data_IF_936779860666
#
_entry.id   IF_936779860666
#
_cell.length_a   1.000
_cell.length_b   1.000
_cell.length_c   1.000
_cell.angle_alpha   90.00
_cell.angle_beta   90.00
_cell.angle_gamma   90.00
#
_symmetry.space_group_name_H-M   'P 1'
#
loop_
_entity.id
_entity.type
_entity.pdbx_description
1 polymer ?
#
# COMPACT_ATOMS: atom_id res chain seq x y z
N UNK A 1 -11.79 -7.57 12.99
CA UNK A 1 -12.25 -7.57 12.20
C UNK A 1 -10.59 -6.63 11.67
N UNK A 2 -10.37 -6.32 10.28
CA UNK A 2 -9.97 -5.05 9.69
C UNK A 2 -9.86 -3.50 10.37
N UNK A 3 -9.17 -2.84 11.18
CA UNK A 3 -9.26 -1.82 10.95
C UNK A 3 -8.77 -0.46 10.52
N UNK A 4 -9.03 -0.51 9.56
CA UNK A 4 -8.57 0.40 8.50
C UNK A 4 -8.64 1.85 9.06
N UNK A 5 -9.10 2.76 10.17
CA UNK A 5 -8.82 3.92 10.66
C UNK A 5 -7.25 3.37 11.40
N UNK A 6 -6.91 2.67 12.14
CA UNK A 6 -5.87 2.06 12.86
C UNK A 6 -4.73 2.04 11.86
N UNK A 7 -5.04 1.49 10.91
CA UNK A 7 -4.15 0.97 9.68
C UNK A 7 -3.70 2.64 9.29
N UNK A 8 -4.50 3.35 8.90
CA UNK A 8 -4.72 5.06 8.08
C UNK A 8 -3.62 5.93 9.02
N UNK A 9 -4.11 5.73 10.45
CA UNK A 9 -3.39 7.03 11.22
C UNK A 9 -1.40 6.09 12.07
N UNK A 10 -1.51 4.92 11.87
CA UNK A 10 0.07 3.90 11.67
C UNK A 10 0.74 4.37 10.32
N UNK A 11 0.12 4.36 9.26
CA UNK A 11 0.17 5.14 8.07
C UNK A 11 1.34 6.31 7.85
N UNK A 12 0.22 6.98 8.96
CA UNK A 12 0.50 8.96 8.76
C UNK A 12 1.72 8.86 9.86
N UNK A 13 1.77 8.63 10.97
CA UNK A 13 2.64 8.23 11.71
C UNK A 13 3.69 8.09 11.16
N UNK A 14 3.99 6.69 10.42
CA UNK A 14 4.92 6.70 9.88
C UNK A 14 5.66 7.27 8.58
N UNK A 15 4.91 7.66 7.86
CA UNK A 15 5.06 8.60 6.71
C UNK A 15 5.46 10.22 7.39
N UNK A 16 5.80 10.34 8.39
CA UNK A 16 6.00 11.44 8.87
C UNK A 16 7.12 11.43 9.49
N UNK A 17 7.63 10.21 10.01
CA UNK A 17 9.02 9.80 10.27
C UNK A 17 9.90 10.09 9.32
N UNK A 18 9.42 9.25 8.02
CA UNK A 18 10.38 9.57 6.80
C UNK A 18 10.52 10.63 6.60
N UNK A 19 9.80 11.46 6.54
CA UNK A 19 9.99 13.31 6.24
C UNK A 19 10.35 13.11 5.13
N UNK A 20 10.38 12.73 3.95
CA UNK A 20 10.64 12.73 2.39
C UNK A 20 10.49 14.53 1.90
N UNK A 21 11.41 14.90 0.97
CA UNK A 21 11.92 16.20 1.09
C UNK A 21 11.51 16.61 -0.55
N UNK A 22 11.31 15.47 -1.01
CA UNK A 22 11.46 15.65 -3.08
C UNK A 22 10.41 16.11 -3.13
N UNK A 23 10.43 16.30 -4.17
CA UNK A 23 9.48 17.64 -4.97
C UNK A 23 7.95 16.55 -5.50
N UNK A 24 8.27 15.25 -6.16
CA UNK A 24 7.15 14.53 -6.66
C UNK A 24 7.01 13.58 -5.60
N UNK A 25 6.00 13.39 -4.91
CA UNK A 25 6.02 12.10 -3.77
C UNK A 25 4.78 10.98 -4.25
N UNK A 26 3.55 12.17 -4.85
CA UNK A 26 2.36 11.12 -5.28
C UNK A 26 3.40 10.15 -6.47
N UNK A 27 3.87 11.10 -7.54
CA UNK A 27 4.11 10.21 -8.70
C UNK A 27 5.10 8.93 -7.79
N UNK A 28 6.66 9.19 -7.29
CA UNK A 28 7.03 8.08 -6.09
C UNK A 28 6.23 6.71 -5.88
N UNK A 29 5.02 7.70 -5.26
CA UNK A 29 4.08 6.32 -4.51
C UNK A 29 3.40 5.30 -5.28
N UNK A 30 2.94 6.02 -6.48
CA UNK A 30 2.26 5.35 -7.81
C UNK A 30 3.55 4.30 -8.07
N UNK A 31 4.19 4.65 -8.69
CA UNK A 31 5.82 3.98 -8.99
C UNK A 31 5.89 2.59 -8.14
N UNK A 32 6.26 3.27 -6.75
CA UNK A 32 6.62 2.09 -5.51
C UNK A 32 5.38 0.87 -5.77
N UNK A 33 4.09 1.33 -5.54
CA UNK A 33 2.40 0.01 -5.31
C UNK A 33 3.22 -0.35 -6.60
N UNK A 34 3.72 0.25 -8.08
CA UNK A 34 3.48 -0.91 -8.77
C UNK A 34 4.68 -1.87 -8.70
N UNK A 35 5.97 -1.32 -8.54
CA UNK A 35 7.05 -2.32 -8.09
C UNK A 35 6.59 -3.74 -7.47
N UNK A 36 5.72 -2.98 -5.73
CA UNK A 36 5.50 -4.07 -4.84
C UNK A 36 3.96 -5.09 -5.58
N UNK A 37 3.74 -4.76 -6.38
CA UNK A 37 2.49 -5.37 -7.22
C UNK A 37 3.21 -6.27 -8.26
N UNK A 38 4.55 -6.04 -8.73
CA UNK A 38 5.15 -6.70 -9.59
C UNK A 38 6.13 -7.62 -8.61
N UNK A 39 6.34 -7.24 -7.76
CA UNK A 39 6.93 -8.31 -6.52
C UNK A 39 6.35 -9.21 -5.64
N UNK A 40 4.57 -9.36 -5.35
CA UNK A 40 3.86 -9.81 -5.23
C UNK A 40 3.85 -11.04 -6.30
N UNK A 41 3.60 -10.22 -7.83
CA UNK A 41 2.83 -11.09 -8.08
C UNK A 41 4.45 -12.47 -8.87
N UNK A 42 5.56 -11.80 -8.62
CA UNK A 42 6.22 -12.74 -8.87
C UNK A 42 6.88 -13.86 -7.77
N UNK A 43 6.24 -13.65 -6.63
CA UNK A 43 6.46 -14.52 -5.43
C UNK A 43 5.52 -15.90 -5.77
N UNK A 44 4.48 -15.18 -6.75
CA UNK A 44 3.39 -15.97 -7.33
C UNK A 44 3.54 -16.53 -8.70
N UNK A 45 4.68 -17.60 -9.08
CA UNK A 45 4.81 -17.59 -10.24
C UNK A 45 4.28 -18.71 -11.18
N UNK A 46 3.19 -19.75 -10.44
CA UNK A 46 2.22 -20.59 -10.99
C UNK A 46 1.10 -19.60 -11.88
N UNK A 47 0.80 -17.96 -11.51
CA UNK A 47 -0.17 -17.17 -12.13
C UNK A 47 0.23 -16.74 -13.31
N UNK A 48 1.42 -16.48 -13.82
CA UNK A 48 2.08 -16.31 -14.69
C UNK A 48 3.33 -16.82 -15.55
N UNK A 49 3.69 -17.48 -15.09
CA UNK A 49 5.57 -17.71 -15.45
C UNK A 49 5.37 -18.98 -16.14
N UNK A 50 4.50 -19.38 -17.04
CA UNK A 50 4.45 -20.41 -17.86
C UNK A 50 6.03 -21.13 -18.12
N UNK A 51 7.15 -20.55 -18.00
CA UNK A 51 8.09 -21.08 -18.63
C UNK A 51 9.13 -21.50 -17.70
N UNK A 52 8.56 -21.24 -16.46
CA UNK A 52 9.07 -21.63 -15.06
C UNK A 52 8.19 -22.88 -14.16
N UNK A 53 9.29 -24.02 -13.39
CA UNK A 53 8.96 -25.07 -12.33
C UNK A 53 9.26 -23.95 -11.37
N UNK A 54 8.56 -23.53 -10.93
CA UNK A 54 8.73 -22.71 -9.20
C UNK A 54 7.61 -22.85 -8.62
N UNK A 55 7.65 -22.99 -7.11
CA UNK A 55 6.47 -23.01 -6.37
C UNK A 55 5.91 -21.65 -5.96
N UNK A 56 4.73 -21.24 -5.58
CA UNK A 56 4.04 -20.24 -5.24
C UNK A 56 4.60 -19.83 -3.54
N UNK A 57 5.56 -18.92 -2.93
CA UNK A 57 5.31 -18.61 -1.98
C UNK A 57 5.02 -17.62 -1.51
N UNK A 58 3.85 -17.99 -0.62
CA UNK A 58 2.87 -17.47 -0.02
C UNK A 58 3.13 -16.69 1.54
N UNK A 59 4.15 -16.92 1.77
CA UNK A 59 4.29 -16.05 2.60
C UNK A 59 5.28 -14.31 2.48
N UNK A 60 5.83 -14.87 1.24
CA UNK A 60 6.67 -13.67 0.85
C UNK A 60 5.64 -12.38 0.24
N UNK A 61 4.62 -13.75 -0.58
CA UNK A 61 4.07 -13.13 -1.25
C UNK A 61 2.94 -11.86 -0.65
N UNK A 62 2.52 -12.19 0.84
CA UNK A 62 1.84 -11.62 2.11
C UNK A 62 2.60 -10.46 2.75
N UNK A 63 4.15 -10.70 2.14
CA UNK A 63 4.95 -9.40 2.55
C UNK A 63 4.56 -8.13 2.01
N UNK A 64 4.47 -8.90 0.18
CA UNK A 64 4.76 -7.83 -0.38
C UNK A 64 3.48 -7.30 -1.10
N UNK A 65 2.01 -7.88 -0.74
CA UNK A 65 0.94 -7.24 -0.29
C UNK A 65 0.94 -6.50 1.06
N UNK A 66 1.43 -6.42 1.92
CA UNK A 66 1.15 -6.03 3.38
C UNK A 66 2.18 -4.22 3.01
N UNK A 67 3.26 -4.38 1.69
CA UNK A 67 4.23 -3.75 1.50
C UNK A 67 3.44 -2.44 0.36
N UNK A 68 2.59 -3.02 -0.68
CA UNK A 68 1.66 -2.70 -1.60
C UNK A 68 0.40 -2.21 -0.66
N UNK A 69 -0.01 -2.57 0.88
CA UNK A 69 -0.67 -1.72 1.04
C UNK A 69 -0.12 -0.37 1.94
N UNK A 70 1.03 -0.55 2.19
CA UNK A 70 1.46 1.01 2.84
C UNK A 70 1.36 1.82 1.86
N UNK A 71 1.70 1.38 0.62
CA UNK A 71 1.91 2.82 -0.53
C UNK A 71 0.32 2.82 -0.72
N UNK A 72 -0.61 2.14 -0.76
CA UNK A 72 -1.65 2.39 -1.26
C UNK A 72 -2.65 2.97 0.22
N UNK A 73 -1.66 3.13 1.36
CA UNK A 73 -2.39 4.22 2.79
C UNK A 73 -1.49 5.63 2.31
N UNK A 74 -0.76 5.69 1.95
CA UNK A 74 0.20 7.13 2.01
C UNK A 74 -0.11 7.72 0.40
N UNK A 75 -0.65 6.71 -0.81
CA UNK A 75 -1.59 7.20 -1.57
C UNK A 75 -3.09 8.41 -1.34
N UNK A 76 -3.74 7.53 -0.24
CA UNK A 76 -4.66 7.81 0.52
C UNK A 76 -4.82 9.56 0.93
N UNK A 77 -3.26 9.13 1.55
CA UNK A 77 -3.26 10.63 2.57
C UNK A 77 -2.51 12.05 1.14
N UNK A 78 -2.25 11.29 -0.01
CA UNK A 78 -1.91 12.31 -0.72
C UNK A 78 -3.37 12.89 -1.56
N UNK A 79 -4.35 12.01 -1.65
CA UNK A 79 -5.32 11.90 -2.35
C UNK A 79 -6.47 12.83 -1.25
N UNK A 80 -6.17 12.71 -0.16
CA UNK A 80 -6.96 13.18 0.56
C UNK A 80 -6.73 14.66 1.63
N UNK A 81 -5.60 15.53 1.28
CA UNK A 81 -4.83 16.21 2.26
C UNK A 81 -6.12 16.96 3.03
N UNK A 82 -6.28 16.91 4.36
CA UNK A 82 -7.02 17.17 5.36
C UNK A 82 -8.80 17.07 5.27
N UNK A 83 -9.04 15.92 4.38
CA UNK A 83 -10.55 15.81 4.37
C UNK A 83 -10.91 14.69 5.24
N UNK A 84 -9.74 13.80 6.20
CA UNK A 84 -9.72 12.70 6.99
C UNK A 84 -11.42 12.66 7.59
N UNK A 85 -11.77 13.26 8.93
CA UNK A 85 -12.35 13.89 9.54
C UNK A 85 -14.04 13.70 8.49
N UNK A 86 -14.44 14.21 7.27
CA UNK A 86 -15.13 14.35 6.87
C UNK A 86 -15.50 12.64 5.85
N UNK A 87 -14.45 12.24 5.41
CA UNK A 87 -14.99 10.63 5.52
C UNK A 87 -15.26 10.00 6.73
N UNK A 88 -14.23 10.11 8.07
CA UNK A 88 -14.89 9.12 9.06
C UNK A 88 -16.07 9.73 9.41
N UNK A 89 -16.80 11.12 9.30
CA UNK A 89 -18.05 11.58 9.45
C UNK A 89 -19.09 10.16 8.68
N UNK A 90 -18.95 10.60 7.12
CA UNK A 90 -19.46 9.83 6.21
C UNK A 90 -19.78 7.98 6.61
N UNK A 91 -18.21 7.67 6.88
CA UNK A 91 -17.99 6.33 7.19
C UNK A 91 -18.73 5.70 8.59
N UNK A 92 -19.06 6.97 10.04
CA UNK A 92 -20.03 6.50 11.34
C UNK A 92 -21.27 6.90 10.84
N UNK A 93 -21.38 7.73 10.23
CA UNK A 93 -23.25 7.73 9.87
C UNK A 93 -24.36 6.82 9.23
N UNK A 94 -23.35 5.51 9.32
CA UNK A 94 -24.17 4.12 8.55
C UNK A 94 -24.08 3.51 9.83
#
# INVERSE_FOLDING_TARGET
MLDLIAMYEAQKAFRNRIDYKGDDRFGELILALQVELGECANELPKVFKFWAHKENNLQDALIEYADGLHFTLDIGHEIFFEDFDMILLVVRSR
#
